data_IF_996324523548
#
_entry.id   IF_996324523548
#
_cell.length_a   1.000
_cell.length_b   1.000
_cell.length_c   1.000
_cell.angle_alpha   90.00
_cell.angle_beta   90.00
_cell.angle_gamma   90.00
#
_symmetry.space_group_name_H-M   'P 1'
#
loop_
_entity.id
_entity.type
_entity.pdbx_description
1 polymer ?
#
# COMPACT_ATOMS: atom_id res chain seq x y z
N UNK A 1 -8.49 -20.66 2.32
CA UNK A 1 -8.15 -19.88 1.50
C UNK A 1 -6.96 -18.76 0.97
N UNK A 2 -5.94 -18.54 0.69
CA UNK A 2 -5.41 -17.75 0.84
C UNK A 2 -5.46 -16.41 0.91
N UNK A 3 -4.71 -15.41 2.03
CA UNK A 3 -5.24 -13.75 2.00
C UNK A 3 -5.04 -13.08 0.71
N UNK A 4 -6.18 -13.34 0.06
CA UNK A 4 -6.10 -12.59 -1.66
C UNK A 4 -6.08 -11.42 -1.07
N UNK A 5 -6.36 -10.75 -0.20
CA UNK A 5 -5.89 -8.92 -0.45
C UNK A 5 -4.47 -8.66 0.11
N UNK A 6 -3.58 -8.17 -1.13
CA UNK A 6 -2.16 -8.03 -1.43
C UNK A 6 -2.01 -6.80 -0.07
N UNK A 7 -0.68 -7.06 0.32
CA UNK A 7 0.13 -5.84 1.24
C UNK A 7 -0.84 -4.41 0.72
N UNK A 8 -0.96 -3.78 1.51
CA UNK A 8 -1.30 -2.18 1.53
C UNK A 8 -0.29 -1.42 1.99
N UNK A 9 0.37 -0.49 0.96
CA UNK A 9 1.22 0.50 1.54
C UNK A 9 0.65 1.86 1.07
N UNK A 10 1.04 2.51 2.28
CA UNK A 10 0.79 4.25 2.49
C UNK A 10 2.00 4.97 2.85
N UNK A 11 1.99 5.83 1.49
CA UNK A 11 3.27 6.91 0.73
C UNK A 11 3.01 8.43 0.70
N UNK A 12 3.48 9.04 1.20
CA UNK A 12 3.56 10.46 0.81
C UNK A 12 3.35 10.69 -0.60
N UNK A 13 4.86 10.72 -1.10
CA UNK A 13 4.97 9.93 -2.65
C UNK A 13 5.41 9.19 -3.29
N UNK A 14 5.65 8.75 -4.19
CA UNK A 14 5.67 7.92 -5.31
C UNK A 14 6.55 8.00 -6.64
N UNK A 15 7.43 7.74 -6.85
CA UNK A 15 8.12 7.77 -8.12
C UNK A 15 7.96 6.80 -9.26
N UNK A 16 8.06 6.61 -10.24
CA UNK A 16 8.27 6.22 -11.35
C UNK A 16 8.91 4.98 -11.17
N UNK A 17 10.42 5.12 -10.22
CA UNK A 17 11.73 3.63 -9.49
C UNK A 17 10.53 3.27 -8.38
N UNK A 18 10.26 3.81 -7.74
CA UNK A 18 9.40 2.95 -6.78
C UNK A 18 8.32 2.54 -6.89
N UNK A 19 7.73 2.95 -7.48
CA UNK A 19 6.13 2.03 -8.46
C UNK A 19 7.17 0.81 -9.03
N UNK A 20 7.99 0.55 -10.07
CA UNK A 20 8.89 -0.96 -10.47
C UNK A 20 9.41 -1.10 -9.39
N UNK A 21 9.50 -1.03 -8.21
CA UNK A 21 10.51 -1.80 -7.05
C UNK A 21 9.42 -2.44 -6.59
N UNK A 22 7.94 -1.89 -6.48
CA UNK A 22 6.57 -2.22 -5.93
C UNK A 22 5.94 -3.58 -6.41
N UNK A 23 6.32 -3.44 -7.60
CA UNK A 23 5.74 -4.39 -8.87
C UNK A 23 6.64 -5.68 -8.93
N UNK A 24 8.01 -5.56 -8.59
CA UNK A 24 8.80 -6.31 -8.88
C UNK A 24 8.75 -7.31 -7.43
N UNK A 25 8.05 -6.54 -5.99
CA UNK A 25 8.04 -7.21 -4.65
C UNK A 25 6.61 -8.17 -5.19
N UNK A 26 6.12 -7.78 -5.94
CA UNK A 26 4.57 -8.76 -6.07
C UNK A 26 3.26 -8.98 -4.96
N UNK A 27 3.85 -8.47 -4.22
CA UNK A 27 3.43 -8.48 -2.78
C UNK A 27 2.76 -7.62 -2.60
N UNK A 28 2.18 -6.30 -2.86
CA UNK A 28 1.72 -5.20 -2.61
C UNK A 28 0.21 -5.43 -3.64
N UNK A 29 -0.73 -5.14 -3.34
CA UNK A 29 -1.78 -5.28 -4.07
C UNK A 29 -2.38 -3.60 -4.08
N UNK A 30 -2.20 -3.12 -3.28
CA UNK A 30 -3.26 -1.45 -2.95
C UNK A 30 -1.79 -0.20 -2.54
N UNK A 31 -1.44 1.15 -3.03
CA UNK A 31 -1.22 2.10 -2.52
C UNK A 31 -1.77 2.86 -2.57
N UNK A 32 -1.77 3.87 -1.34
CA UNK A 32 -2.01 4.83 -0.91
C UNK A 32 -1.28 5.85 -1.08
N UNK A 33 -1.58 7.05 -2.04
CA UNK A 33 -0.72 8.31 -1.44
C UNK A 33 -1.18 9.51 -1.09
N UNK A 34 -0.76 10.62 -0.45
CA UNK A 34 -1.38 11.79 -0.10
C UNK A 34 -1.53 13.01 -1.11
N UNK A 35 -0.38 12.54 -1.96
CA UNK A 35 -0.17 13.62 -3.33
C UNK A 35 -0.57 12.79 -4.81
N UNK A 36 -0.99 14.11 -5.40
CA UNK A 36 -1.21 13.11 -7.14
C UNK A 36 -0.15 12.27 -7.57
N UNK A 37 0.00 11.68 -8.64
CA UNK A 37 0.52 10.83 -8.77
C UNK A 37 0.97 11.08 -10.09
N UNK A 38 2.49 11.05 -10.83
CA UNK A 38 2.47 11.82 -12.32
C UNK A 38 1.69 10.52 -13.11
N UNK A 39 1.64 10.54 -14.09
CA UNK A 39 0.63 9.88 -15.33
C UNK A 39 1.55 8.42 -15.43
N UNK A 40 3.21 8.67 -16.12
CA UNK A 40 3.70 8.10 -15.93
C UNK A 40 4.01 6.93 -14.95
N UNK A 41 3.69 6.98 -13.61
CA UNK A 41 3.88 6.24 -12.56
C UNK A 41 3.08 5.76 -12.46
N UNK A 42 1.72 6.35 -12.86
CA UNK A 42 0.19 5.69 -12.97
C UNK A 42 -0.08 4.09 -13.95
N UNK A 43 0.75 4.35 -15.41
CA UNK A 43 0.80 3.62 -15.90
C UNK A 43 1.32 2.44 -15.43
N UNK A 44 2.68 2.35 -14.78
CA UNK A 44 3.44 1.79 -14.47
C UNK A 44 2.59 0.70 -13.27
N UNK A 45 1.91 1.23 -12.40
CA UNK A 45 0.82 0.78 -10.83
C UNK A 45 -0.06 0.36 -11.90
N UNK A 46 -0.56 0.63 -12.72
CA UNK A 46 -1.46 -0.26 -13.40
C UNK A 46 -1.19 -1.75 -14.41
N UNK A 47 0.12 -1.36 -15.54
CA UNK A 47 0.27 -2.42 -15.58
C UNK A 47 1.01 -3.77 -14.70
N UNK A 48 1.22 -3.07 -13.54
CA UNK A 48 1.45 -4.49 -12.19
C UNK A 48 0.46 -4.56 -11.34
N UNK A 49 -0.73 -4.65 -12.03
CA UNK A 49 -2.29 -5.14 -11.42
C UNK A 49 -2.28 -4.19 -9.84
N UNK A 50 -1.37 -2.92 -9.53
CA UNK A 50 -1.86 -2.33 -8.46
C UNK A 50 -2.94 -1.38 -8.07
N UNK A 51 -3.74 -1.22 -7.29
CA UNK A 51 -4.43 -0.29 -7.15
C UNK A 51 -4.09 0.79 -6.53
N UNK A 52 -4.34 2.09 -7.30
CA UNK A 52 -3.74 3.34 -6.38
C UNK A 52 -4.70 4.19 -6.25
N UNK A 53 -4.70 4.75 -4.72
CA UNK A 53 -5.60 5.72 -4.32
C UNK A 53 -4.65 6.99 -4.41
N UNK A 54 -5.27 8.02 -4.89
CA UNK A 54 -3.97 9.31 -4.78
C UNK A 54 -4.95 10.65 -4.11
N UNK A 55 -4.20 11.70 -3.95
CA UNK A 55 -4.73 12.62 -3.00
C UNK A 55 -5.64 12.49 -1.98
N UNK A 56 -5.01 11.93 -1.31
CA UNK A 56 -6.08 11.58 -0.16
C UNK A 56 -5.05 12.36 1.06
N UNK A 57 -6.19 12.36 1.74
CA UNK A 57 -6.26 13.34 3.00
C UNK A 57 -5.09 13.65 3.65
N UNK A 58 -4.01 13.78 4.47
CA UNK A 58 -2.93 13.69 5.26
C UNK A 58 -3.35 12.71 6.69
N UNK A 59 -5.02 13.69 6.97
CA UNK A 59 -5.50 13.05 8.22
C UNK A 59 -6.30 10.97 7.76
N UNK A 60 -6.84 11.07 6.92
CA UNK A 60 -7.18 9.89 6.24
C UNK A 60 -5.96 8.79 6.60
N UNK A 61 -4.70 9.21 5.71
CA UNK A 61 -3.29 8.21 5.35
C UNK A 61 -2.79 7.71 6.93
N UNK A 62 -3.29 8.95 7.80
CA UNK A 62 -2.67 8.76 9.14
C UNK A 62 -3.52 7.75 9.97
N UNK A 63 -4.77 7.67 9.67
CA UNK A 63 -5.72 6.79 10.48
C UNK A 63 -5.50 5.39 9.53
N UNK A 64 -5.53 5.42 8.00
CA UNK A 64 -5.55 4.14 7.26
C UNK A 64 -3.99 3.05 8.16
N UNK A 65 -3.02 4.17 8.36
CA UNK A 65 -1.63 3.34 9.01
C UNK A 65 -1.75 3.40 10.27
N UNK A 66 -2.64 3.54 10.98
CA UNK A 66 -3.01 3.52 12.32
C UNK A 66 -3.46 2.08 12.57
N UNK A 67 -4.73 2.04 11.50
CA UNK A 67 -5.12 0.76 11.45
C UNK A 67 -4.67 -0.78 10.98
N UNK A 68 -3.38 -0.40 9.66
CA UNK A 68 -2.57 -1.21 8.90
C UNK A 68 -1.42 -1.55 10.46
N UNK A 69 -1.49 -0.48 11.81
CA UNK A 69 -0.08 -1.06 12.92
C UNK A 69 -0.71 -2.03 13.80
N UNK A 70 -2.03 -1.79 13.88
CA UNK A 70 -2.99 -2.33 15.22
C UNK A 70 -3.34 -3.59 14.69
N UNK A 71 -3.60 -4.04 13.49
CA UNK A 71 -4.07 -5.19 12.36
C UNK A 71 -2.90 -6.01 12.49
N UNK A 72 -1.58 -5.67 11.92
CA UNK A 72 -0.72 -5.72 12.25
C UNK A 72 -0.10 -6.59 13.38
N UNK A 73 -0.10 -6.03 14.75
CA UNK A 73 0.15 -6.36 16.22
C UNK A 73 -0.49 -7.16 16.83
N UNK A 74 -2.01 -7.28 16.30
CA UNK A 74 -3.49 -8.24 16.73
C UNK A 74 -2.91 -9.66 16.07
N UNK A 75 -2.77 -9.83 14.76
CA UNK A 75 -2.02 -10.89 14.30
C UNK A 75 -0.88 -11.32 14.51
N UNK A 76 0.42 -10.92 14.95
CA UNK A 76 1.45 -11.28 15.63
C UNK A 76 1.05 -11.34 17.24
N UNK A 77 0.52 -10.91 17.73
CA UNK A 77 0.19 -11.35 19.25
C UNK A 77 -0.85 -12.97 19.33
N UNK A 78 -1.17 -12.69 18.21
CA UNK A 78 -2.34 -14.29 18.49
C UNK A 78 -1.13 -15.36 17.57
N UNK A 79 -0.66 -14.98 17.02
CA UNK A 79 0.50 -15.81 16.62
C UNK A 79 1.66 -16.52 17.52
N UNK A 80 1.40 -15.73 18.20
CA UNK A 80 2.45 -16.05 19.64
C UNK A 80 1.99 -16.91 20.77
N UNK A 81 0.72 -16.46 21.24
CA UNK A 81 0.20 -17.19 21.85
C UNK A 81 -0.68 -18.69 21.95
N UNK A 82 -0.20 -19.44 21.14
CA UNK A 82 0.51 -20.75 21.36
C UNK A 82 1.60 -21.71 21.72
#
# INVERSE_FOLDING_TARGET
MSEEYGEIKVRKNIFPNDAKKIIEKGTIKILVTQNLVSPKTKEILTEGDITLYEGVEPNEVNKIREKLKEKTREKIEYERGE
#
